data_IF_160579271764
#
_entry.id   IF_160579271764
#
_cell.length_a   1.000
_cell.length_b   1.000
_cell.length_c   1.000
_cell.angle_alpha   90.00
_cell.angle_beta   90.00
_cell.angle_gamma   90.00
#
_symmetry.space_group_name_H-M   'P 1'
#
loop_
_entity.id
_entity.type
_entity.pdbx_description
1 polymer ?
#
# COMPACT_ATOMS: atom_id res chain seq x y z
N UNK A 1 -7.21 15.35 2.44
CA UNK A 1 -6.17 15.03 2.60
C UNK A 1 -5.04 14.03 2.11
N UNK A 2 -4.02 14.11 2.02
CA UNK A 2 -2.92 13.16 0.86
C UNK A 2 -2.34 12.71 2.24
N UNK A 3 -1.95 10.84 1.97
CA UNK A 3 -0.98 10.18 2.43
C UNK A 3 -0.23 10.35 1.45
N UNK A 4 1.39 10.26 1.88
CA UNK A 4 2.69 9.98 0.85
C UNK A 4 4.12 9.53 2.05
N UNK A 5 4.74 9.60 1.31
CA UNK A 5 6.23 9.23 1.69
C UNK A 5 6.18 7.83 2.47
N UNK A 6 5.64 7.16 1.99
CA UNK A 6 5.10 5.90 2.89
C UNK A 6 6.09 4.49 2.09
N UNK A 7 6.76 4.50 3.54
CA UNK A 7 7.84 3.30 3.22
C UNK A 7 7.32 1.44 4.38
N UNK A 8 7.97 0.43 4.08
CA UNK A 8 8.27 -0.55 4.83
C UNK A 8 9.37 -0.63 5.63
N UNK A 9 9.58 -0.28 6.76
CA UNK A 9 10.83 -1.25 7.58
C UNK A 9 10.69 -2.03 8.23
N UNK A 10 12.15 -2.68 8.39
CA UNK A 10 11.85 -4.09 9.02
C UNK A 10 12.70 -4.26 10.53
N UNK A 11 12.42 -2.60 11.32
CA UNK A 11 12.66 -2.66 12.50
C UNK A 11 14.41 -2.58 13.14
N UNK A 12 14.87 -2.72 11.46
CA UNK A 12 16.46 -3.01 11.78
C UNK A 12 16.87 -1.56 11.11
N UNK A 13 16.28 -0.57 10.13
CA UNK A 13 16.28 0.73 9.64
C UNK A 13 16.81 0.66 8.05
N UNK A 14 15.85 -0.58 7.27
CA UNK A 14 16.07 -0.33 6.31
C UNK A 14 14.70 -0.30 5.42
N UNK A 15 14.65 1.41 5.50
CA UNK A 15 13.44 1.71 4.89
C UNK A 15 13.31 1.16 2.97
N UNK A 16 12.16 0.05 2.70
CA UNK A 16 11.69 0.22 0.94
C UNK A 16 10.78 1.33 0.87
N UNK A 17 10.56 2.24 0.09
CA UNK A 17 9.49 2.96 -0.68
C UNK A 17 8.66 2.44 -1.11
N UNK A 18 7.08 2.92 -0.77
CA UNK A 18 5.82 2.11 -1.23
C UNK A 18 5.13 3.05 -1.56
N UNK A 19 5.15 4.14 -1.48
CA UNK A 19 4.74 5.28 -1.72
C UNK A 19 5.53 6.40 -1.67
N UNK A 20 4.97 7.40 -3.08
CA UNK A 20 6.23 8.43 -2.81
C UNK A 20 5.75 9.78 -2.34
N UNK A 21 6.65 10.64 -2.44
CA UNK A 21 6.20 11.76 -1.91
C UNK A 21 5.32 12.88 -2.52
N UNK A 22 4.56 12.16 -3.73
CA UNK A 22 3.21 12.78 -4.47
C UNK A 22 2.19 12.37 -3.59
N UNK A 23 2.03 10.76 -2.94
CA UNK A 23 1.32 10.13 -2.86
C UNK A 23 0.77 8.93 -3.85
N UNK A 24 1.66 8.98 -5.06
CA UNK A 24 1.58 7.69 -5.77
C UNK A 24 2.46 6.33 -5.02
N UNK A 25 1.43 4.92 -5.42
CA UNK A 25 2.04 3.73 -5.32
C UNK A 25 3.37 3.67 -6.06
N UNK A 26 4.52 3.37 -5.88
CA UNK A 26 5.84 2.77 -6.35
C UNK A 26 5.84 1.40 -6.57
N UNK A 27 4.92 0.45 -5.89
CA UNK A 27 5.14 -1.19 -6.20
C UNK A 27 3.37 -1.64 -6.32
N UNK A 28 2.48 -1.10 -7.47
CA UNK A 28 1.50 -1.42 -7.55
C UNK A 28 1.06 -3.34 -7.14
N UNK A 29 2.13 -4.36 -7.46
CA UNK A 29 1.79 -5.61 -7.41
C UNK A 29 2.25 -6.06 -5.40
N UNK A 30 2.74 -5.16 -4.54
CA UNK A 30 2.59 -4.90 -3.51
C UNK A 30 1.20 -3.93 -2.58
N UNK A 31 0.68 -2.93 -2.88
CA UNK A 31 0.05 -2.16 -2.87
C UNK A 31 -0.88 -1.70 -3.42
N UNK A 32 -2.21 -1.25 -3.52
CA UNK A 32 -2.96 -0.86 -4.65
C UNK A 32 -3.14 0.91 -4.11
N UNK A 33 -3.47 1.88 -5.08
CA UNK A 33 -3.27 3.27 -4.68
C UNK A 33 -4.34 3.51 -3.85
N UNK A 34 -4.27 4.49 -2.94
CA UNK A 34 -4.43 5.32 -1.70
C UNK A 34 -6.07 5.66 -2.32
N UNK A 35 -6.97 5.02 -1.93
CA UNK A 35 -8.36 5.92 -2.12
C UNK A 35 -8.88 6.45 -0.89
N UNK A 36 -9.26 7.23 -1.32
CA UNK A 36 -9.78 8.73 -0.54
C UNK A 36 -11.14 8.82 -0.78
N UNK A 37 -11.51 8.94 1.06
CA UNK A 37 -13.18 9.04 0.99
C UNK A 37 -13.04 10.91 1.24
N UNK A 38 -14.54 10.83 0.13
CA UNK A 38 -14.68 12.36 -0.43
C UNK A 38 -15.63 12.77 1.08
N UNK A 39 -16.65 12.47 1.55
CA UNK A 39 -17.24 12.47 2.84
C UNK A 39 -16.55 12.38 4.36
N UNK A 40 -15.58 11.66 4.38
CA UNK A 40 -14.79 11.06 5.73
C UNK A 40 -13.20 11.31 5.63
N UNK A 41 -12.49 11.38 6.70
CA UNK A 41 -11.42 11.41 7.08
C UNK A 41 -10.51 10.27 6.78
N UNK A 42 -11.19 9.64 5.39
CA UNK A 42 -10.48 7.89 5.82
C UNK A 42 -10.02 7.90 4.65
N UNK A 43 -8.71 7.23 4.29
CA UNK A 43 -8.19 6.56 3.18
C UNK A 43 -7.39 5.23 3.68
N UNK A 44 -7.99 4.71 2.49
CA UNK A 44 -7.00 3.10 2.56
C UNK A 44 -6.23 2.83 1.18
N UNK A 45 -5.76 1.29 1.49
CA UNK A 45 -5.21 0.62 0.17
C UNK A 45 -5.45 -0.62 0.67
N UNK A 46 -5.88 -1.02 -0.55
CA UNK A 46 -5.93 -2.87 -0.53
C UNK A 46 -4.07 -3.34 -0.68
N UNK A 47 -3.63 -4.16 0.44
CA UNK A 47 -2.33 -4.49 -0.01
C UNK A 47 -2.65 -6.27 0.17
N UNK A 48 -1.52 -7.16 -0.43
CA UNK A 48 -1.18 -8.20 -0.54
C UNK A 48 -0.95 -9.05 0.86
N UNK A 49 -0.60 -10.34 1.79
CA UNK A 49 0.29 -10.45 2.60
C UNK A 49 1.56 -10.67 1.83
N UNK A 50 2.73 -9.78 2.11
CA UNK A 50 4.20 -10.34 1.67
C UNK A 50 5.23 -10.19 3.09
N UNK A 51 5.98 -10.67 2.46
CA UNK A 51 7.22 -10.62 3.58
C UNK A 51 8.23 -10.19 2.82
N UNK A 52 9.65 -9.86 3.15
CA UNK A 52 10.85 -9.85 2.87
C UNK A 52 12.09 -10.83 3.32
N UNK A 53 12.67 -11.11 2.68
CA UNK A 53 13.55 -12.75 2.97
C UNK A 53 14.51 -11.99 4.13
N UNK A 54 15.08 -12.99 5.36
CA UNK A 54 15.51 -12.86 6.39
C UNK A 54 14.72 -11.67 7.19
N UNK A 55 13.65 -11.46 7.43
CA UNK A 55 12.52 -10.45 7.88
C UNK A 55 11.51 -11.44 8.08
N UNK A 56 11.39 -10.84 9.76
CA UNK A 56 10.41 -11.63 10.59
C UNK A 56 8.89 -10.36 11.05
N UNK A 57 9.08 -9.43 10.48
CA UNK A 57 7.90 -8.14 10.92
C UNK A 57 8.13 -6.91 10.19
N UNK A 58 7.11 -6.34 9.62
CA UNK A 58 7.59 -5.17 8.62
C UNK A 58 6.69 -4.40 9.35
N UNK A 59 6.66 -2.99 9.31
CA UNK A 59 6.31 -1.96 10.21
C UNK A 59 5.89 -0.88 8.70
N UNK A 60 4.55 -0.66 8.50
CA UNK A 60 4.19 0.69 7.52
C UNK A 60 4.13 1.64 8.21
N UNK A 61 4.77 2.56 7.58
CA UNK A 61 4.97 4.25 7.85
C UNK A 61 4.77 5.26 6.81
N UNK A 62 4.09 6.14 7.15
CA UNK A 62 3.42 6.85 6.39
C UNK A 62 3.71 8.56 7.19
N UNK A 63 3.23 9.49 6.04
CA UNK A 63 3.32 11.01 6.43
C UNK A 63 1.56 10.87 6.18
N UNK A 64 1.00 12.13 6.64
CA UNK A 64 -0.08 12.16 6.75
C UNK A 64 -0.08 13.94 6.51
N UNK A 65 -0.50 14.64 5.60
CA UNK A 65 -0.99 15.76 5.29
C UNK A 65 -2.17 16.08 5.33
N UNK A 66 -2.88 17.23 6.36
CA UNK A 66 -4.41 17.59 6.43
C UNK A 66 -4.36 18.78 5.00
N UNK A 67 -5.63 18.88 4.87
CA UNK A 67 -6.52 20.24 3.98
C UNK A 67 -7.28 20.15 4.93
N UNK A 68 -8.11 21.69 4.50
CA UNK A 68 -9.34 22.19 4.63
C UNK A 68 -10.26 22.13 3.64
N UNK A 69 -11.53 20.98 3.55
CA UNK A 69 -12.39 21.24 2.17
C UNK A 69 -12.89 22.56 2.43
N UNK A 70 -13.36 23.29 3.10
CA UNK A 70 -13.72 24.75 2.57
C UNK A 70 -13.17 25.16 1.47
N UNK A 71 -14.01 25.71 0.65
CA UNK A 71 -13.53 26.91 -0.49
C UNK A 71 -12.81 26.04 -1.53
N UNK A 72 -12.66 24.96 -1.75
CA UNK A 72 -11.19 23.37 -2.69
C UNK A 72 -10.29 24.01 -1.96
N UNK A 73 -10.09 24.10 -1.24
CA UNK A 73 -8.94 23.68 -0.36
C UNK A 73 -8.31 22.25 -0.21
N UNK A 74 -8.59 21.18 -0.76
CA UNK A 74 -8.31 19.70 -1.35
C UNK A 74 -8.31 19.28 -2.37
N UNK A 75 -8.66 20.27 -3.33
CA UNK A 75 -9.27 19.53 -4.65
C UNK A 75 -8.09 19.01 -5.47
N UNK A 76 -6.89 20.24 -5.39
CA UNK A 76 -5.41 19.94 -6.05
C UNK A 76 -4.60 18.79 -5.33
N UNK A 77 -4.81 18.45 -3.87
CA UNK A 77 -4.39 17.80 -3.18
C UNK A 77 -4.54 16.19 -3.08
N UNK A 78 -5.95 16.12 -2.91
CA UNK A 78 -6.20 14.50 -3.30
C UNK A 78 -7.84 14.18 -4.43
N UNK A 79 -7.64 13.30 -5.38
CA UNK A 79 -6.67 11.90 -5.23
C UNK A 79 -5.27 12.73 -6.08
N UNK A 80 -3.93 12.49 -5.86
CA UNK A 80 -2.76 12.91 -6.15
C UNK A 80 -2.86 11.82 -7.70
N UNK A 81 -2.65 13.27 -9.01
CA UNK A 81 -2.38 12.66 -10.40
C UNK A 81 -0.98 11.64 -10.68
N UNK A 82 -0.80 10.65 -10.65
CA UNK A 82 -0.01 9.31 -10.87
C UNK A 82 -0.02 9.43 -12.40
N UNK A 83 1.17 9.13 -12.83
CA UNK A 83 2.26 8.40 -13.65
C UNK A 83 1.74 6.75 -13.66
N UNK A 84 1.57 5.95 -14.60
CA UNK A 84 1.10 4.51 -14.79
C UNK A 84 2.61 4.33 -15.57
N UNK A 85 3.94 4.68 -14.79
CA UNK A 85 5.11 4.82 -15.82
C UNK A 85 5.67 3.08 -15.16
N UNK A 86 4.66 2.28 -13.98
CA UNK A 86 5.61 1.22 -13.82
C UNK A 86 5.31 0.00 -14.46
N UNK A 87 4.62 -0.05 -15.70
CA UNK A 87 4.41 -1.23 -16.60
C UNK A 87 5.63 -1.21 -17.32
N UNK A 88 6.60 -0.70 -16.98
CA UNK A 88 7.64 -1.10 -18.21
C UNK A 88 8.69 -1.44 -16.88
N UNK A 89 8.83 -1.17 -15.93
CA UNK A 89 9.63 -1.97 -14.57
C UNK A 89 9.40 -3.07 -14.10
N UNK A 90 8.50 -4.51 -14.69
CA UNK A 90 8.42 -5.39 -14.46
C UNK A 90 9.42 -6.25 -13.63
N UNK A 91 10.13 -6.26 -12.27
CA UNK A 91 11.42 -7.05 -12.69
C UNK A 91 10.96 -8.29 -13.36
N UNK A 92 12.14 -8.53 -13.63
CA UNK A 92 12.01 -10.29 -14.33
C UNK A 92 12.00 -11.18 -13.51
N UNK A 93 12.35 -11.12 -12.49
CA UNK A 93 13.01 -11.67 -11.11
C UNK A 93 11.75 -12.49 -10.17
N UNK A 94 10.74 -11.85 -10.44
CA UNK A 94 8.99 -12.58 -10.01
C UNK A 94 8.83 -14.09 -10.92
N UNK A 95 9.85 -14.50 -11.34
CA UNK A 95 10.00 -16.24 -12.04
C UNK A 95 9.76 -17.32 -11.10
N UNK A 96 9.09 -16.51 -10.12
CA UNK A 96 9.05 -18.21 -8.93
C UNK A 96 7.65 -19.40 -9.04
N UNK A 97 8.07 -20.50 -9.89
CA UNK A 97 7.23 -21.37 -10.69
C UNK A 97 5.65 -21.79 -10.20
N UNK A 98 5.04 -21.66 -10.70
CA UNK A 98 3.30 -22.49 -10.42
C UNK A 98 3.70 -23.22 -9.44
N UNK A 99 3.44 -23.00 -8.45
CA UNK A 99 3.01 -24.27 -7.28
C UNK A 99 1.49 -23.85 -7.06
N UNK A 100 0.72 -24.32 -7.74
CA UNK A 100 -0.74 -25.30 -7.11
C UNK A 100 -0.49 -25.67 -5.76
N UNK A 101 -1.54 -25.76 -5.02
CA UNK A 101 -1.03 -26.31 -3.87
C UNK A 101 -2.61 -25.80 -3.06
N UNK A 102 -3.57 -27.07 -3.16
CA UNK A 102 -4.77 -27.14 -2.68
C UNK A 102 -5.34 -26.11 -1.68
N UNK A 103 -5.93 -25.46 -2.35
CA UNK A 103 -7.37 -25.10 -1.35
C UNK A 103 -7.73 -26.54 -0.64
N UNK A 104 -7.14 -26.47 1.03
CA UNK A 104 -8.13 -27.52 1.39
C UNK A 104 -9.12 -26.25 2.79
N UNK A 105 -10.76 -26.19 2.04
CA UNK A 105 -11.40 -25.89 2.90
C UNK A 105 -11.40 -25.94 4.06
N UNK A 106 -11.03 -26.78 5.26
CA UNK A 106 -11.33 -27.09 6.06
C UNK A 106 -11.10 -26.04 7.78
N UNK A 107 -10.67 -25.48 7.28
CA UNK A 107 -9.78 -24.73 8.81
C UNK A 107 -10.36 -23.40 8.65
N UNK A 108 -11.84 -22.78 8.66
CA UNK A 108 -12.12 -21.83 8.85
C UNK A 108 -12.71 -22.08 10.18
N UNK A 109 -12.50 -22.03 11.16
CA UNK A 109 -13.11 -21.91 13.19
C UNK A 109 -13.10 -20.83 12.78
N UNK A 110 -14.55 -20.24 12.85
CA UNK A 110 -14.56 -18.99 13.28
C UNK A 110 -14.71 -18.45 14.85
N UNK A 111 -13.25 -17.87 14.59
CA UNK A 111 -12.89 -17.08 15.75
C UNK A 111 -13.63 -15.99 15.70
N UNK A 112 -14.84 -15.51 15.91
CA UNK A 112 -15.12 -14.26 16.37
C UNK A 112 -14.73 -14.05 17.19
N UNK A 113 -13.60 -12.62 17.36
CA UNK A 113 -13.50 -11.94 18.48
C UNK A 113 -14.23 -10.80 18.32
N UNK A 114 -14.83 -10.57 19.34
CA UNK A 114 -15.43 -9.52 19.24
C UNK A 114 -14.64 -8.01 19.28
#
# INVERSE_FOLDING_TARGET
MLIHSCYVDDGQGKHVPIVDNKGCVLDPLLLSDIQYDDQAITAYAKTRVFKYSDKIQLYFTCTVQLCVKNDGGCDDVTPPVCEDEFLTQLPTEYSSPERSYYDDPSHFQHHSIF
#
